data_IF_581404605735
#
_entry.id   IF_581404605735
#
_cell.length_a   1.000
_cell.length_b   1.000
_cell.length_c   1.000
_cell.angle_alpha   90.00
_cell.angle_beta   90.00
_cell.angle_gamma   90.00
#
_symmetry.space_group_name_H-M   'P 1'
#
loop_
_entity.id
_entity.type
_entity.pdbx_description
1 polymer ?
#
# COMPACT_ATOMS: atom_id res chain seq x y z
N UNK A 1 20.00 -30.64 -7.69
CA UNK A 1 18.90 -31.16 -7.93
C UNK A 1 17.42 -30.49 -7.56
N UNK A 2 17.79 -29.78 -5.91
CA UNK A 2 16.48 -29.08 -5.31
C UNK A 2 16.39 -28.10 -5.52
N UNK A 3 17.14 -27.05 -6.04
CA UNK A 3 17.17 -25.76 -6.49
C UNK A 3 16.40 -26.28 -7.91
N UNK A 4 16.66 -27.22 -8.67
CA UNK A 4 15.63 -26.95 -10.22
C UNK A 4 14.61 -27.40 -9.75
N UNK A 5 14.02 -28.40 -8.86
CA UNK A 5 13.04 -28.68 -8.42
C UNK A 5 12.20 -27.51 -7.94
N UNK A 6 12.88 -26.48 -7.24
CA UNK A 6 12.31 -25.42 -6.61
C UNK A 6 11.69 -24.44 -7.74
N UNK A 7 12.95 -24.26 -8.45
CA UNK A 7 12.32 -23.48 -9.82
C UNK A 7 11.85 -23.92 -10.59
N UNK A 8 11.20 -25.23 -10.52
CA UNK A 8 10.25 -25.76 -12.03
C UNK A 8 8.77 -25.20 -10.66
N UNK A 9 9.04 -25.42 -9.79
CA UNK A 9 7.48 -25.29 -8.91
C UNK A 9 7.01 -23.84 -8.65
N UNK A 10 8.47 -23.07 -9.06
CA UNK A 10 7.94 -21.39 -8.80
C UNK A 10 7.24 -21.22 -10.56
N UNK A 11 7.69 -21.63 -11.33
CA UNK A 11 7.73 -21.19 -12.61
C UNK A 11 5.98 -21.68 -12.91
N UNK A 12 5.65 -23.08 -12.92
CA UNK A 12 4.71 -23.47 -12.29
C UNK A 12 2.99 -22.63 -11.59
N UNK A 13 4.12 -22.11 -10.69
CA UNK A 13 3.02 -21.19 -9.82
C UNK A 13 2.87 -20.28 -10.26
N UNK A 14 4.12 -19.42 -10.73
CA UNK A 14 3.75 -18.03 -11.16
C UNK A 14 3.24 -18.13 -12.09
N UNK A 15 3.24 -18.97 -13.48
CA UNK A 15 2.89 -18.87 -14.41
C UNK A 15 1.37 -19.00 -14.07
N UNK A 16 0.82 -19.95 -13.36
CA UNK A 16 -0.42 -20.12 -12.69
C UNK A 16 -0.96 -19.04 -12.19
N UNK A 17 -1.09 -18.38 -11.69
CA UNK A 17 -0.76 -16.96 -11.14
C UNK A 17 -1.17 -15.97 -12.26
N UNK A 18 -0.01 -15.83 -13.30
CA UNK A 18 0.04 -15.02 -14.36
C UNK A 18 -1.03 -15.02 -15.49
N UNK A 19 -1.98 -16.27 -15.69
CA UNK A 19 -2.49 -16.85 -16.13
C UNK A 19 -3.99 -16.32 -15.86
N UNK A 20 -4.36 -16.85 -14.60
CA UNK A 20 -5.32 -15.47 -13.94
C UNK A 20 -5.54 -14.82 -14.03
N UNK A 21 -4.43 -13.24 -13.63
CA UNK A 21 -4.24 -12.38 -13.67
C UNK A 21 -4.63 -11.72 -15.43
N UNK A 22 -4.21 -12.20 -16.33
CA UNK A 22 -4.14 -11.97 -17.64
C UNK A 22 -5.95 -11.93 -17.95
N UNK A 23 -6.54 -13.23 -17.58
CA UNK A 23 -7.36 -13.62 -18.30
C UNK A 23 -9.02 -12.28 -17.39
N UNK A 24 -8.34 -12.22 -16.01
CA UNK A 24 -9.01 -10.98 -15.53
C UNK A 24 -8.97 -9.50 -15.71
N UNK A 25 -7.97 -9.42 -16.14
CA UNK A 25 -7.50 -8.11 -16.87
C UNK A 25 -8.33 -8.02 -18.08
N UNK A 26 -8.16 -9.07 -19.12
CA UNK A 26 -8.66 -9.25 -20.41
C UNK A 26 -10.35 -9.28 -20.46
N UNK A 27 -11.49 -9.52 -19.25
CA UNK A 27 -12.70 -9.55 -18.70
C UNK A 27 -13.15 -8.21 -18.21
N UNK A 28 -12.43 -7.72 -17.39
CA UNK A 28 -12.89 -6.45 -16.75
C UNK A 28 -12.08 -5.05 -16.82
N UNK A 29 -11.15 -5.20 -17.21
CA UNK A 29 -9.88 -4.37 -17.41
C UNK A 29 -9.45 -4.27 -16.62
N UNK A 30 -9.17 -2.83 -15.08
CA UNK A 30 -8.92 -2.65 -14.51
C UNK A 30 -9.56 -3.54 -13.07
N UNK A 31 -9.41 -4.03 -11.86
CA UNK A 31 -10.20 -4.19 -11.17
C UNK A 31 -9.14 -4.17 -9.21
N UNK A 32 -9.71 -4.49 -8.16
CA UNK A 32 -8.70 -4.45 -7.05
C UNK A 32 -8.74 -6.03 -6.80
N UNK A 33 -9.05 -6.75 -7.33
CA UNK A 33 -8.50 -8.18 -7.77
C UNK A 33 -7.33 -8.12 -8.87
N UNK A 34 -7.35 -7.70 -9.89
CA UNK A 34 -6.29 -7.40 -10.49
C UNK A 34 -5.17 -7.09 -9.46
N UNK A 35 -5.56 -5.42 -9.16
CA UNK A 35 -4.77 -5.15 -8.36
C UNK A 35 -3.28 -5.75 -7.20
N UNK A 36 -4.64 -6.50 -6.31
CA UNK A 36 -4.33 -7.19 -5.27
C UNK A 36 -3.39 -8.33 -5.68
N UNK A 37 -3.81 -9.71 -6.82
CA UNK A 37 -2.60 -10.10 -7.24
C UNK A 37 -1.47 -9.84 -7.44
N UNK A 38 -1.52 -8.68 -8.62
CA UNK A 38 -0.02 -7.98 -9.08
C UNK A 38 0.82 -7.75 -8.05
N UNK A 39 0.26 -7.16 -6.79
CA UNK A 39 1.02 -6.89 -5.80
C UNK A 39 1.47 -8.33 -4.56
N UNK A 40 0.75 -8.88 -5.05
CA UNK A 40 0.57 -10.24 -4.49
C UNK A 40 2.18 -11.26 -5.31
N UNK A 41 1.80 -11.13 -6.11
CA UNK A 41 2.68 -11.47 -7.12
C UNK A 41 4.18 -11.09 -6.86
N UNK A 42 4.24 -9.66 -7.02
CA UNK A 42 5.25 -9.10 -6.23
C UNK A 42 5.84 -8.85 -5.43
N UNK A 43 5.02 -9.58 -4.09
CA UNK A 43 5.48 -9.26 -3.16
C UNK A 43 6.36 -10.82 -2.70
N UNK A 44 5.52 -11.77 -3.12
CA UNK A 44 6.09 -13.29 -2.59
C UNK A 44 6.55 -13.96 -3.93
N UNK A 45 6.90 -13.54 -5.08
CA UNK A 45 7.35 -14.16 -5.93
C UNK A 45 8.31 -13.61 -6.86
N UNK A 46 8.25 -12.11 -7.20
CA UNK A 46 9.46 -11.90 -7.58
C UNK A 46 10.82 -11.59 -7.31
N UNK A 47 11.17 -12.13 -5.79
CA UNK A 47 12.13 -12.07 -4.68
C UNK A 47 12.98 -12.91 -4.94
N UNK A 48 12.44 -14.27 -5.44
CA UNK A 48 12.99 -15.76 -5.67
C UNK A 48 14.34 -15.98 -6.96
N UNK A 49 14.07 -15.16 -8.16
CA UNK A 49 14.95 -15.33 -9.00
C UNK A 49 16.08 -14.40 -8.76
N UNK A 50 15.26 -13.16 -7.83
CA UNK A 50 16.50 -12.55 -7.68
C UNK A 50 17.38 -12.97 -6.40
N UNK A 51 16.90 -13.60 -5.29
CA UNK A 51 18.03 -14.56 -4.12
C UNK A 51 18.49 -15.86 -5.01
N UNK A 52 18.05 -16.20 -6.04
CA UNK A 52 18.78 -17.29 -6.88
C UNK A 52 20.28 -16.18 -7.71
N UNK A 53 20.22 -15.02 -8.03
CA UNK A 53 20.91 -14.45 -8.83
C UNK A 53 21.99 -14.14 -7.51
N UNK A 54 21.84 -13.44 -6.47
CA UNK A 54 22.63 -13.25 -5.09
C UNK A 54 23.81 -14.30 -4.60
N UNK A 55 22.76 -15.70 -4.71
CA UNK A 55 23.57 -17.09 -4.65
C UNK A 55 24.44 -17.26 -5.78
N UNK A 56 23.91 -17.60 -7.06
CA UNK A 56 24.79 -18.03 -7.92
C UNK A 56 26.21 -16.81 -8.24
N UNK A 57 25.58 -16.10 -8.16
CA UNK A 57 27.07 -14.80 -8.50
C UNK A 57 27.62 -14.12 -7.56
N UNK A 58 26.87 -14.23 -6.38
CA UNK A 58 27.57 -13.25 -5.52
C UNK A 58 27.81 -14.13 -4.30
N UNK A 59 27.88 -15.75 -3.99
CA UNK A 59 27.35 -16.80 -3.19
C UNK A 59 27.05 -16.39 -1.35
N UNK A 60 25.69 -15.83 -1.82
CA UNK A 60 24.96 -14.76 -0.76
C UNK A 60 24.39 -15.80 -0.07
N UNK A 61 24.43 -15.55 1.50
CA UNK A 61 24.10 -16.81 2.46
C UNK A 61 22.20 -16.33 2.19
N UNK A 62 21.50 -17.12 1.88
CA UNK A 62 20.29 -17.40 1.49
C UNK A 62 19.35 -18.82 1.88
N UNK A 63 18.64 -18.79 2.29
CA UNK A 63 17.64 -19.96 3.10
C UNK A 63 18.39 -20.91 2.65
N UNK A 64 18.22 -22.52 3.23
CA UNK A 64 17.83 -23.27 2.62
C UNK A 64 17.04 -23.48 1.78
N UNK A 65 16.55 -24.58 0.76
CA UNK A 65 15.94 -25.04 -0.18
C UNK A 65 14.58 -25.29 0.67
N UNK A 66 14.91 -26.30 1.67
CA UNK A 66 13.11 -26.41 2.09
C UNK A 66 12.32 -25.16 2.32
N UNK A 67 13.27 -24.25 3.47
CA UNK A 67 12.47 -22.95 3.85
C UNK A 67 11.84 -22.16 2.70
N UNK A 68 12.38 -22.21 1.57
CA UNK A 68 12.02 -21.64 0.22
C UNK A 68 10.58 -22.36 -0.10
N UNK A 69 10.77 -23.90 -0.52
CA UNK A 69 9.72 -24.52 -0.72
C UNK A 69 8.53 -24.04 0.01
N UNK A 70 8.38 -24.42 1.38
CA UNK A 70 7.87 -24.04 2.51
C UNK A 70 6.94 -23.13 2.19
N UNK A 71 7.55 -21.66 1.72
CA UNK A 71 7.14 -20.06 1.90
C UNK A 71 6.56 -20.19 0.25
N UNK A 72 7.10 -21.15 -0.89
CA UNK A 72 6.49 -20.81 -1.76
C UNK A 72 5.00 -21.74 -1.71
N UNK A 73 4.85 -22.69 -1.41
CA UNK A 73 4.20 -23.83 -0.79
C UNK A 73 2.62 -22.75 -0.33
N UNK A 74 3.46 -22.43 0.55
CA UNK A 74 2.05 -21.82 1.37
C UNK A 74 1.61 -19.77 1.21
N UNK A 75 2.41 -19.67 -0.16
CA UNK A 75 2.28 -18.45 -0.38
C UNK A 75 1.18 -19.14 -1.84
N UNK A 76 1.17 -20.14 -2.48
CA UNK A 76 0.62 -20.58 -3.76
C UNK A 76 -0.64 -20.75 -2.50
N UNK A 77 -0.65 -21.65 -1.61
CA UNK A 77 -1.74 -22.32 -1.38
C UNK A 77 -2.77 -21.02 -0.56
N UNK A 78 -2.20 -20.16 0.03
CA UNK A 78 -2.76 -18.95 0.34
C UNK A 78 -3.40 -18.03 -0.96
N UNK A 79 -2.99 -17.76 -1.85
CA UNK A 79 -3.24 -17.64 -2.86
C UNK A 79 -4.42 -18.19 -3.69
N UNK A 80 -3.99 -19.30 -3.16
CA UNK A 80 -5.47 -20.46 -4.11
C UNK A 80 -6.72 -20.20 -3.02
N UNK A 81 -6.33 -20.45 -1.87
CA UNK A 81 -7.75 -19.34 -0.74
C UNK A 81 -7.98 -18.58 -1.24
N UNK A 82 -7.87 -17.03 -1.23
CA UNK A 82 -7.98 -16.05 -1.31
C UNK A 82 -8.90 -16.06 -3.01
N UNK A 83 -8.04 -16.84 -3.77
CA UNK A 83 -9.06 -16.26 -5.27
C UNK A 83 -10.40 -17.02 -5.16
N UNK A 84 -10.09 -18.51 -4.92
CA UNK A 84 -11.37 -19.54 -4.40
C UNK A 84 -12.24 -18.35 -3.08
N UNK A 85 -12.45 -18.15 -2.34
CA UNK A 85 -12.56 -17.11 -1.74
C UNK A 85 -13.48 -16.04 -2.43
N UNK A 86 -13.09 -15.05 -2.86
CA UNK A 86 -13.30 -14.15 -4.05
C UNK A 86 -14.10 -14.51 -5.19
N UNK A 87 -14.15 -15.28 -5.66
CA UNK A 87 -14.90 -15.60 -6.78
C UNK A 87 -16.07 -16.67 -6.30
N UNK A 88 -15.77 -17.74 -4.68
CA UNK A 88 -16.83 -18.30 -4.69
C UNK A 88 -17.65 -17.74 -3.40
N UNK A 89 -17.12 -17.36 -2.54
CA UNK A 89 -17.65 -17.29 -1.07
C UNK A 89 -18.20 -16.21 -1.04
N UNK A 90 -18.29 -15.13 -1.87
CA UNK A 90 -18.77 -13.55 -1.71
C UNK A 90 -19.31 -13.45 -3.43
N UNK A 91 -20.17 -14.66 -3.68
CA UNK A 91 -20.53 -14.43 -5.03
C UNK A 91 -21.99 -13.86 -5.17
N UNK A 92 -22.28 -12.86 -4.52
CA UNK A 92 -23.77 -11.95 -5.08
C UNK A 92 -23.22 -11.23 -6.26
N UNK A 93 -24.52 -12.02 -7.28
CA UNK A 93 -24.08 -10.79 -8.85
C UNK A 93 -23.98 -9.79 -8.50
N UNK A 94 -22.96 -8.86 -9.02
CA UNK A 94 -22.97 -7.77 -9.08
C UNK A 94 -24.24 -7.45 -10.25
N UNK A 95 -25.67 -6.68 -10.37
CA UNK A 95 -26.14 -6.42 -10.80
C UNK A 95 -25.23 -5.55 -11.65
N UNK A 96 -25.00 -5.10 -13.07
CA UNK A 96 -24.50 -4.35 -13.53
C UNK A 96 -25.32 -3.13 -14.11
N UNK A 97 -25.13 -2.15 -13.02
CA UNK A 97 -25.76 -1.21 -13.22
C UNK A 97 -25.34 -0.21 -14.15
N UNK A 98 -25.81 -0.46 -15.15
CA UNK A 98 -26.09 0.08 -16.69
C UNK A 98 -26.87 1.49 -16.05
N UNK A 99 -26.33 2.18 -15.82
CA UNK A 99 -27.61 3.36 -15.66
C UNK A 99 -26.36 4.60 -15.02
N UNK A 100 -26.10 5.68 -16.02
CA UNK A 100 -25.93 7.07 -15.83
C UNK A 100 -26.90 7.44 -14.90
N UNK A 101 -26.85 7.21 -13.70
CA UNK A 101 -27.78 8.40 -12.47
C UNK A 101 -27.19 9.71 -13.13
N UNK A 102 -27.84 10.06 -13.33
CA UNK A 102 -27.73 12.15 -13.24
C UNK A 102 -26.89 12.15 -12.30
N UNK A 103 -26.26 12.57 -11.69
CA UNK A 103 -25.06 12.55 -10.44
C UNK A 103 -25.95 14.14 -9.89
N UNK A 104 -26.67 13.76 -9.11
CA UNK A 104 -27.70 15.46 -8.48
C UNK A 104 -26.76 16.12 -8.06
N UNK A 105 -27.19 17.70 -8.87
CA UNK A 105 -26.26 18.49 -8.56
C UNK A 105 -26.33 18.89 -6.77
N UNK A 106 -26.91 18.53 -5.50
CA UNK A 106 -26.91 18.03 -4.55
C UNK A 106 -25.11 17.02 -4.42
N UNK A 107 -24.83 15.83 -4.74
CA UNK A 107 -24.11 14.67 -4.65
C UNK A 107 -22.37 15.79 -5.42
N UNK A 108 -23.00 16.30 -6.92
CA UNK A 108 -21.67 16.98 -7.10
C UNK A 108 -20.79 18.34 -6.18
N UNK A 109 -22.03 18.77 -5.67
CA UNK A 109 -21.62 20.04 -4.59
C UNK A 109 -21.19 19.46 -3.37
N UNK A 110 -21.78 18.27 -2.85
CA UNK A 110 -21.33 17.84 -1.71
C UNK A 110 -19.88 17.36 -2.09
N UNK A 111 -19.56 16.72 -2.97
CA UNK A 111 -17.96 15.92 -3.70
C UNK A 111 -17.15 16.96 -3.60
N UNK A 112 -17.58 18.26 -4.48
CA UNK A 112 -16.17 19.58 -4.76
C UNK A 112 -16.46 19.88 -3.03
N UNK A 113 -17.39 19.79 -1.89
CA UNK A 113 -16.71 20.72 -0.85
C UNK A 113 -15.81 20.00 -0.68
N UNK A 114 -16.36 18.15 -0.31
CA UNK A 114 -15.33 17.53 0.34
C UNK A 114 -14.20 17.45 -0.12
N UNK A 115 -14.03 17.74 -1.91
CA UNK A 115 -12.26 17.85 -2.00
C UNK A 115 -11.55 18.84 -1.69
N UNK A 116 -11.96 20.14 -1.22
CA UNK A 116 -11.76 21.25 -1.36
C UNK A 116 -11.47 21.13 0.68
N UNK A 117 -12.02 20.13 1.50
CA UNK A 117 -11.94 20.44 2.67
C UNK A 117 -10.69 19.18 2.44
N UNK A 118 -10.29 18.01 2.41
CA UNK A 118 -9.33 17.23 2.19
C UNK A 118 -8.28 18.05 1.76
N UNK A 119 -8.10 18.45 0.40
CA UNK A 119 -6.87 19.76 0.39
C UNK A 119 -6.57 20.03 1.03
N UNK A 120 -7.53 20.93 2.18
CA UNK A 120 -7.31 22.08 3.17
C UNK A 120 -6.48 21.60 4.31
N UNK A 121 -7.02 20.36 4.77
CA UNK A 121 -6.67 19.37 5.61
C UNK A 121 -5.24 19.18 5.61
N UNK A 122 -4.71 18.29 4.27
CA UNK A 122 -3.28 18.32 3.58
C UNK A 122 -2.76 19.65 3.74
N UNK A 123 -3.13 20.55 3.17
CA UNK A 123 -2.23 21.47 2.77
C UNK A 123 -1.99 21.65 4.05
N UNK A 124 -2.94 22.46 5.46
CA UNK A 124 -2.71 22.92 6.64
C UNK A 124 -1.21 21.76 7.38
N UNK A 125 -1.79 20.95 7.16
CA UNK A 125 -0.79 19.87 7.99
C UNK A 125 0.41 19.53 7.29
N UNK A 126 0.78 20.02 6.64
CA UNK A 126 1.97 20.27 5.71
C UNK A 126 2.58 21.64 6.10
N UNK A 127 1.82 22.28 5.90
CA UNK A 127 1.86 23.86 6.94
C UNK A 127 2.81 23.83 8.22
N UNK A 128 2.11 23.29 8.99
CA UNK A 128 1.93 23.51 10.06
C UNK A 128 3.53 22.44 10.89
N UNK A 129 3.25 21.19 9.91
CA UNK A 129 4.61 19.94 10.07
C UNK A 129 6.09 21.36 9.55
N UNK A 130 5.93 21.98 8.59
CA UNK A 130 7.03 22.45 7.96
C UNK A 130 7.41 23.59 9.20
N UNK A 131 6.05 24.42 9.90
CA UNK A 131 6.42 25.10 10.50
C UNK A 131 7.41 24.64 12.32
N UNK A 132 6.99 24.02 12.56
CA UNK A 132 7.48 23.14 13.35
C UNK A 132 9.00 22.31 13.32
N UNK A 133 9.04 21.90 12.20
CA UNK A 133 10.33 21.65 12.42
C UNK A 133 11.34 21.97 11.15
N UNK A 134 11.12 22.90 10.00
CA UNK A 134 11.57 23.40 8.80
C UNK A 134 11.53 22.39 7.91
N UNK A 135 12.56 22.57 6.78
CA UNK A 135 12.87 21.71 5.69
C UNK A 135 13.53 20.62 6.71
N UNK A 136 13.01 19.36 6.80
CA UNK A 136 13.92 18.34 7.60
C UNK A 136 14.99 17.59 6.39
N UNK A 137 14.79 17.97 4.69
CA UNK A 137 16.21 17.02 3.85
C UNK A 137 17.11 17.91 4.31
N UNK A 138 17.25 18.95 4.67
CA UNK A 138 18.55 19.99 4.66
C UNK A 138 19.11 19.70 5.86
N UNK A 139 18.50 18.84 7.09
CA UNK A 139 19.49 19.21 8.33
C UNK A 139 19.29 17.25 8.36
N UNK A 140 18.60 16.72 8.16
CA UNK A 140 18.96 15.08 8.87
C UNK A 140 20.18 14.31 7.93
N UNK A 141 21.48 13.51 8.21
CA UNK A 141 21.95 12.83 7.61
C UNK A 141 21.37 11.53 7.17
N UNK A 142 21.07 11.04 8.19
CA UNK A 142 20.34 9.64 8.38
C UNK A 142 19.01 9.32 8.44
N UNK A 143 18.23 8.56 7.48
CA UNK A 143 16.79 8.36 7.42
C UNK A 143 16.33 8.00 9.07
N UNK A 144 17.02 7.18 9.61
CA UNK A 144 16.72 6.95 10.71
C UNK A 144 16.42 8.10 11.88
N UNK A 145 16.79 9.44 11.42
CA UNK A 145 16.34 10.25 12.67
C UNK A 145 15.73 10.74 12.36
N UNK A 146 14.49 10.52 11.43
CA UNK A 146 13.23 10.78 11.07
C UNK A 146 12.37 10.53 12.39
N UNK A 147 12.45 9.50 12.81
CA UNK A 147 12.17 8.89 14.01
C UNK A 147 12.45 9.10 15.25
N UNK A 148 13.15 10.11 15.67
CA UNK A 148 13.99 10.37 16.41
C UNK A 148 13.13 11.53 17.24
N UNK A 149 13.61 11.26 18.57
CA UNK A 149 12.75 12.82 19.14
C UNK A 149 13.28 14.24 18.89
N UNK A 150 14.03 14.71 17.56
CA UNK A 150 14.33 15.75 17.03
C UNK A 150 13.07 16.02 16.17
N UNK A 151 12.40 15.35 15.98
CA UNK A 151 11.18 15.72 14.70
C UNK A 151 9.79 15.50 15.59
N UNK A 152 9.18 16.70 15.92
CA UNK A 152 8.12 16.68 16.44
C UNK A 152 6.67 16.33 15.35
N UNK A 153 5.53 16.43 15.87
CA UNK A 153 4.25 16.12 14.63
C UNK A 153 4.24 14.96 13.85
N UNK A 154 5.34 14.08 14.20
CA UNK A 154 5.28 12.70 13.37
C UNK A 154 4.20 12.10 12.80
N UNK A 155 2.71 12.16 13.43
CA UNK A 155 0.99 12.09 13.42
C UNK A 155 0.65 12.78 11.88
N UNK A 156 1.37 13.88 12.16
CA UNK A 156 0.58 14.99 10.65
C UNK A 156 1.13 14.23 9.49
N UNK A 157 2.10 13.32 9.10
CA UNK A 157 2.23 12.63 8.09
C UNK A 157 1.39 12.18 7.59
N UNK A 158 0.70 11.87 8.32
CA UNK A 158 -0.49 10.65 7.87
C UNK A 158 -2.12 11.34 7.33
N UNK A 159 -1.76 12.90 7.27
CA UNK A 159 -2.59 14.15 6.72
C UNK A 159 -2.34 14.41 5.35
N UNK A 160 -1.01 13.77 5.25
CA UNK A 160 -0.70 14.19 3.86
C UNK A 160 -1.30 13.83 2.91
N UNK A 161 -1.47 12.33 2.98
CA UNK A 161 -2.40 11.73 1.81
C UNK A 161 -3.33 11.95 1.41
N UNK A 162 -4.50 13.04 2.25
CA UNK A 162 -5.46 13.18 1.95
C UNK A 162 -5.60 14.06 0.87
N UNK A 163 -4.53 14.89 0.27
CA UNK A 163 -4.97 15.31 -1.12
C UNK A 163 -4.63 15.03 -2.25
N UNK A 164 -4.67 13.39 -2.33
CA UNK A 164 -4.60 12.27 -3.19
C UNK A 164 -6.19 12.15 -3.44
N UNK A 165 -7.05 11.65 -2.66
CA UNK A 165 -8.29 11.74 -2.97
C UNK A 165 -8.86 12.81 -3.12
N UNK A 166 -8.78 14.16 -2.52
CA UNK A 166 -8.93 15.30 -2.81
C UNK A 166 -9.06 15.49 -4.95
N UNK A 167 -7.61 15.09 -5.33
CA UNK A 167 -7.61 15.52 -6.56
C UNK A 167 -8.43 14.03 -7.40
N UNK A 168 -8.67 13.27 -6.49
CA UNK A 168 -9.32 11.98 -7.45
C UNK A 168 -11.16 12.09 -7.62
N UNK A 169 -11.50 12.78 -6.71
CA UNK A 169 -12.59 13.77 -6.43
C UNK A 169 -12.86 14.34 -7.69
N UNK A 170 -11.65 15.57 -8.01
CA UNK A 170 -12.05 16.30 -8.89
C UNK A 170 -11.58 15.46 -10.42
N UNK A 171 -11.08 14.80 -10.41
CA UNK A 171 -10.95 14.21 -11.41
C UNK A 171 -11.99 13.35 -12.05
N UNK A 172 -12.94 12.44 -11.06
CA UNK A 172 -13.98 11.95 -11.58
C UNK A 172 -15.64 12.94 -11.62
N UNK A 173 -15.36 14.00 -10.49
CA UNK A 173 -16.00 15.07 -11.28
C UNK A 173 -16.62 15.13 -12.23
N UNK A 174 -15.12 15.65 -13.20
CA UNK A 174 -15.70 15.49 -14.57
C UNK A 174 -14.44 14.84 -15.54
N UNK A 175 -14.39 13.56 -15.86
CA UNK A 175 -13.00 13.12 -16.26
C UNK A 175 -12.74 13.87 -17.46
N UNK A 176 -11.59 13.70 -17.92
CA UNK A 176 -11.04 14.43 -18.97
C UNK A 176 -9.56 13.75 -19.03
N UNK A 177 -8.76 13.65 -19.80
CA UNK A 177 -7.29 13.63 -20.23
C UNK A 177 -6.99 14.79 -19.94
N UNK A 178 -6.90 15.80 -20.06
CA UNK A 178 -6.74 17.23 -19.16
C UNK A 178 -6.27 16.80 -17.55
N UNK A 179 -7.66 16.56 -17.16
CA UNK A 179 -7.47 16.44 -15.22
C UNK A 179 -6.69 15.56 -14.97
N UNK A 180 -6.82 13.89 -15.78
CA UNK A 180 -5.70 12.81 -15.78
C UNK A 180 -3.98 13.47 -15.51
N UNK A 181 -3.78 14.29 -16.69
CA UNK A 181 -2.69 14.72 -16.26
C UNK A 181 -2.40 15.52 -15.36
N UNK A 182 -3.60 16.54 -14.87
CA UNK A 182 -3.05 17.18 -13.48
C UNK A 182 -3.14 16.81 -12.39
N UNK A 183 -3.70 15.43 -12.44
CA UNK A 183 -3.76 14.62 -11.22
C UNK A 183 -2.44 14.11 -11.22
N UNK A 184 -2.01 13.71 -12.04
CA UNK A 184 -0.63 12.97 -12.23
C UNK A 184 0.70 14.89 -11.69
N UNK A 185 0.34 15.86 -12.18
CA UNK A 185 1.46 16.79 -11.90
C UNK A 185 1.18 17.66 -10.97
N UNK A 186 -0.36 17.70 -10.37
CA UNK A 186 -0.44 18.17 -8.81
C UNK A 186 -0.08 16.57 -7.86
N UNK A 187 -0.42 15.50 -8.06
CA UNK A 187 -0.07 14.72 -7.01
C UNK A 187 2.08 14.35 -6.91
N UNK A 188 2.31 14.72 -7.82
CA UNK A 188 4.23 14.92 -7.90
C UNK A 188 4.48 15.82 -7.34
N UNK A 189 4.40 16.78 -7.98
CA UNK A 189 4.36 18.42 -7.04
C UNK A 189 4.45 18.32 -5.66
N UNK A 190 3.16 17.81 -4.97
CA UNK A 190 2.79 17.78 -3.37
C UNK A 190 3.81 16.48 -3.16
N UNK A 191 3.68 15.61 -3.47
CA UNK A 191 4.76 14.74 -3.34
C UNK A 191 6.23 15.19 -3.15
N UNK A 192 6.61 15.45 -3.85
CA UNK A 192 8.30 16.58 -3.83
C UNK A 192 8.13 17.57 -2.89
N UNK A 193 7.17 18.42 -2.96
CA UNK A 193 7.36 19.56 -1.47
C UNK A 193 7.30 18.42 0.03
N UNK A 194 6.46 17.55 -0.13
CA UNK A 194 6.28 16.26 1.11
C UNK A 194 7.74 15.60 1.47
N UNK A 195 8.28 15.62 0.30
CA UNK A 195 9.47 14.98 0.15
C UNK A 195 10.96 15.51 0.74
N UNK A 196 10.68 16.86 0.00
CA UNK A 196 11.75 17.60 1.23
C UNK A 196 11.11 18.41 2.18
N UNK A 197 9.87 18.50 2.87
CA UNK A 197 9.87 18.82 4.27
C UNK A 197 9.69 17.34 4.76
N UNK A 198 9.58 16.01 4.65
CA UNK A 198 9.65 15.15 5.26
C UNK A 198 10.93 14.53 5.24
N UNK A 199 12.28 14.99 4.28
CA UNK A 199 13.43 14.52 4.78
C UNK A 199 13.88 13.18 3.99
N UNK A 200 12.90 13.27 2.49
CA UNK A 200 13.16 12.25 1.62
C UNK A 200 12.20 10.94 1.56
N UNK A 201 10.80 10.64 1.92
CA UNK A 201 10.12 10.30 1.79
C UNK A 201 9.55 10.69 0.70
N UNK A 202 10.11 8.95 -0.54
CA UNK A 202 9.34 8.28 -1.70
C UNK A 202 8.05 8.52 -2.32
N UNK A 203 6.81 7.87 -0.64
CA UNK A 203 5.68 7.45 -0.89
C UNK A 203 4.50 8.05 -1.49
N UNK A 204 4.52 9.32 -1.08
CA UNK A 204 3.86 10.15 -2.09
C UNK A 204 4.03 10.26 -3.44
N UNK A 205 4.75 10.26 -3.70
CA UNK A 205 5.51 10.49 -5.64
C UNK A 205 5.01 8.65 -5.77
N UNK A 206 5.35 8.05 -5.60
CA UNK A 206 5.35 6.89 -5.87
C UNK A 206 3.56 6.56 -5.84
N UNK A 207 2.96 7.07 -4.82
CA UNK A 207 1.17 6.68 -4.78
C UNK A 207 1.24 7.44 -5.82
N UNK A 208 0.97 8.82 -6.28
CA UNK A 208 0.78 9.82 -7.45
C UNK A 208 0.88 8.81 -8.72
N UNK A 209 1.99 8.74 -8.79
CA UNK A 209 2.62 7.68 -10.42
C UNK A 209 1.37 6.38 -10.34
N UNK A 210 1.38 5.52 -9.41
CA UNK A 210 0.53 4.27 -9.51
C UNK A 210 -0.73 5.16 -9.43
N UNK A 211 -1.56 5.69 -8.86
CA UNK A 211 -2.86 6.69 -9.08
C UNK A 211 -3.26 6.90 -10.82
N UNK A 212 -2.36 7.33 -11.28
CA UNK A 212 -2.58 8.20 -12.46
C UNK A 212 -1.93 7.02 -13.70
N UNK A 213 -1.21 5.55 -13.35
CA UNK A 213 -1.39 4.66 -14.10
C UNK A 213 -2.97 3.66 -13.62
N UNK A 214 -2.67 3.63 -13.04
CA UNK A 214 -4.40 2.57 -12.44
C UNK A 214 -5.55 3.59 -12.70
N UNK A 215 -5.91 4.57 -13.07
CA UNK A 215 -6.69 5.68 -13.52
C UNK A 215 -6.65 5.46 -15.35
N UNK A 216 -5.55 5.72 -15.82
CA UNK A 216 -5.26 5.64 -17.02
C UNK A 216 -5.67 3.69 -17.79
N UNK A 217 -5.14 2.60 -16.55
CA UNK A 217 -5.69 1.32 -17.39
C UNK A 217 -6.96 1.59 -17.39
N UNK A 218 -7.81 2.07 -16.10
CA UNK A 218 -8.99 1.98 -15.96
C UNK A 218 -9.86 2.84 -17.18
N UNK A 219 -9.49 3.99 -17.58
CA UNK A 219 -10.38 4.59 -18.32
C UNK A 219 -9.49 4.24 -20.22
N UNK A 220 -8.67 3.27 -19.94
CA UNK A 220 -8.27 2.76 -21.24
C UNK A 220 -7.36 4.00 -22.11
N UNK A 221 -6.73 4.64 -21.44
CA UNK A 221 -5.83 5.77 -22.23
C UNK A 221 -4.05 5.06 -22.13
N UNK A 222 -4.07 3.77 -21.13
CA UNK A 222 -2.66 3.03 -20.93
C UNK A 222 -3.48 1.72 -21.27
N UNK A 223 -2.03 0.90 -22.08
CA UNK A 223 -2.18 -0.51 -22.29
C UNK A 223 -1.25 -1.07 -20.74
N UNK A 224 -1.89 -2.21 -21.14
CA UNK A 224 -0.95 -3.27 -19.69
C UNK A 224 0.36 -3.16 -19.39
N UNK A 225 0.90 -3.00 -21.00
CA UNK A 225 2.28 -3.07 -21.35
C UNK A 225 2.79 -1.47 -20.52
N UNK A 226 2.18 -0.58 -20.47
CA UNK A 226 2.83 0.62 -20.19
C UNK A 226 2.81 1.04 -18.44
N UNK A 227 2.18 0.02 -17.65
CA UNK A 227 2.30 -0.84 -16.23
C UNK A 227 3.42 -1.46 -16.11
N UNK A 228 3.67 -2.17 -17.05
CA UNK A 228 5.12 -3.12 -16.99
C UNK A 228 6.57 -2.21 -17.12
N UNK A 229 6.67 -1.38 -17.90
CA UNK A 229 7.42 -0.57 -18.54
C UNK A 229 8.10 0.35 -17.34
N UNK A 230 6.72 1.26 -16.71
CA UNK A 230 6.87 2.20 -15.78
C UNK A 230 7.38 1.80 -14.38
N UNK A 231 6.37 -0.07 -14.26
CA UNK A 231 7.36 -0.26 -13.01
C UNK A 231 9.37 -0.59 -13.16
N UNK A 232 9.58 -1.18 -14.23
CA UNK A 232 10.76 -1.19 -14.50
C UNK A 232 11.66 -0.21 -14.45
N UNK A 233 11.10 0.52 -15.36
CA UNK A 233 11.52 2.13 -15.30
C UNK A 233 11.96 2.77 -13.47
N UNK A 234 10.67 2.71 -12.93
CA UNK A 234 10.51 3.16 -11.39
C UNK A 234 11.54 1.97 -10.72
N UNK A 235 11.85 1.06 -10.96
CA UNK A 235 13.03 0.04 -10.14
C UNK A 235 14.33 0.88 -10.42
N UNK A 236 14.66 1.61 -11.49
CA UNK A 236 16.15 1.82 -11.93
C UNK A 236 15.88 3.10 -11.54
N UNK A 237 15.09 4.28 -11.66
CA UNK A 237 15.20 5.34 -11.43
C UNK A 237 15.21 5.50 -9.68
N UNK A 238 14.57 4.64 -8.89
CA UNK A 238 14.33 4.50 -7.39
C UNK A 238 15.85 3.98 -6.91
N UNK A 239 16.62 3.42 -7.57
CA UNK A 239 17.90 3.04 -7.40
C UNK A 239 19.15 4.08 -7.40
N UNK A 240 18.91 4.84 -9.10
CA UNK A 240 19.98 5.70 -9.20
C UNK A 240 19.85 7.12 -8.02
N UNK A 241 18.60 7.33 -7.69
CA UNK A 241 18.09 7.94 -6.96
C UNK A 241 18.41 7.70 -5.22
N UNK A 242 18.93 6.29 -4.45
CA UNK A 242 19.35 5.86 -3.89
C UNK A 242 21.10 5.71 -3.75
N UNK A 243 21.27 5.39 -4.85
CA UNK A 243 23.49 6.30 -5.18
C UNK A 243 23.59 7.67 -4.82
N UNK A 244 22.62 8.21 -5.62
CA UNK A 244 22.62 10.04 -5.64
C UNK A 244 23.12 10.39 -3.77
N UNK A 245 21.64 9.81 -3.01
CA UNK A 245 21.35 10.30 -1.49
C UNK A 245 22.41 9.93 -1.11
N UNK A 246 23.21 8.04 -0.84
CA UNK A 246 24.29 7.77 0.02
C UNK A 246 25.66 8.07 -0.77
N UNK A 247 25.90 8.47 -1.67
CA UNK A 247 27.07 9.09 -2.38
C UNK A 247 28.14 7.60 -2.55
N UNK A 248 27.44 7.05 -2.54
CA UNK A 248 27.61 5.40 -3.38
C UNK A 248 28.51 5.63 -4.37
N UNK A 249 29.77 5.86 -4.10
CA UNK A 249 30.60 6.13 -5.42
C UNK A 249 31.50 4.48 -5.78
N UNK A 250 30.41 3.33 -6.18
CA UNK A 250 30.34 2.17 -6.24
C UNK A 250 30.60 1.83 -7.76
N UNK A 251 31.95 1.85 -8.46
CA UNK A 251 32.30 1.31 -9.74
C UNK A 251 32.36 -1.06 -9.45
N UNK A 252 31.54 -1.52 -9.95
CA UNK A 252 32.12 -3.10 -10.27
C UNK A 252 31.01 -3.93 -9.62
N UNK A 253 31.08 -5.11 -9.53
CA UNK A 253 30.38 -6.08 -8.32
C UNK A 253 29.38 -5.78 -7.37
N UNK A 254 30.06 -5.05 -6.89
CA UNK A 254 29.40 -4.45 -5.58
C UNK A 254 28.18 -3.63 -5.34
N UNK A 255 28.33 -2.90 -6.87
CA UNK A 255 26.91 -1.90 -7.18
C UNK A 255 25.97 -3.03 -7.44
N UNK A 256 26.22 -4.05 -8.32
CA UNK A 256 24.98 -5.12 -8.68
C UNK A 256 24.21 -6.05 -7.59
N UNK A 257 25.79 -6.34 -6.09
CA UNK A 257 25.11 -6.99 -5.63
C UNK A 257 24.14 -6.13 -4.69
N UNK A 258 24.82 -4.88 -4.41
CA UNK A 258 23.87 -3.72 -3.31
C UNK A 258 22.48 -3.27 -4.20
N UNK A 259 22.24 -3.23 -5.71
CA UNK A 259 21.33 -3.11 -6.55
C UNK A 259 20.25 -4.27 -5.95
N UNK A 260 20.69 -5.59 -6.49
CA UNK A 260 19.94 -6.85 -6.19
C UNK A 260 19.06 -6.72 -5.16
N UNK A 261 20.23 -6.55 -4.38
CA UNK A 261 19.73 -6.98 -2.88
C UNK A 261 18.86 -5.78 -2.00
N UNK A 262 18.78 -4.76 -2.19
CA UNK A 262 18.15 -3.95 -1.89
C UNK A 262 16.85 -3.63 -2.86
N UNK A 263 16.75 -4.06 -4.01
CA UNK A 263 15.19 -4.32 -4.95
C UNK A 263 15.09 -5.58 -4.39
N UNK A 264 15.33 -6.46 -3.95
CA UNK A 264 14.38 -7.73 -3.66
C UNK A 264 13.91 -7.19 -2.17
N UNK A 265 14.63 -6.67 -1.22
CA UNK A 265 14.23 -6.52 0.52
C UNK A 265 13.10 -5.13 0.14
N UNK A 266 13.11 -4.32 -0.68
CA UNK A 266 12.30 -3.56 -1.00
C UNK A 266 10.81 -3.87 -1.66
N UNK A 267 10.81 -4.51 -2.75
CA UNK A 267 10.24 -4.91 -3.55
C UNK A 267 9.51 -6.19 -3.25
N UNK A 268 10.20 -7.08 -3.37
CA UNK A 268 9.91 -8.42 -2.59
C UNK A 268 10.38 -8.96 -1.25
N UNK A 269 9.75 -8.96 -0.08
CA UNK A 269 10.43 -9.21 1.51
C UNK A 269 9.88 -10.51 1.50
N UNK A 270 9.96 -11.56 0.47
CA UNK A 270 9.80 -12.66 0.61
C UNK A 270 10.46 -13.57 1.33
N UNK A 271 11.69 -13.09 1.50
CA UNK A 271 12.57 -13.49 2.76
C UNK A 271 12.40 -14.21 3.74
N UNK A 272 11.59 -12.89 3.72
CA UNK A 272 11.10 -12.59 5.99
C UNK A 272 9.60 -13.13 5.71
N UNK A 273 9.47 -13.80 4.76
CA UNK A 273 7.80 -14.99 4.97
C UNK A 273 8.54 -16.42 5.39
N UNK A 274 9.93 -16.46 4.56
CA UNK A 274 10.22 -17.92 4.76
C UNK A 274 10.90 -17.85 6.05
N UNK A 275 11.68 -16.93 6.45
CA UNK A 275 12.01 -16.78 8.00
C UNK A 275 11.50 -17.25 8.85
N UNK A 276 9.90 -16.35 9.14
CA UNK A 276 8.95 -17.02 9.99
C UNK A 276 8.67 -17.99 10.18
N UNK A 277 8.70 -18.63 9.40
CA UNK A 277 8.11 -20.49 9.26
C UNK A 277 8.85 -21.14 9.73
N UNK A 278 10.27 -20.79 9.80
CA UNK A 278 11.30 -21.65 10.40
C UNK A 278 11.66 -21.26 12.19
N UNK A 279 11.31 -20.03 12.57
CA UNK A 279 11.40 -19.28 13.72
C UNK A 279 10.69 -20.20 14.39
N UNK A 280 11.15 -20.41 16.27
CA UNK A 280 10.26 -20.23 16.71
C UNK A 280 9.31 -18.93 17.13
N UNK A 281 8.41 -19.12 17.40
CA UNK A 281 7.59 -18.06 17.47
C UNK A 281 6.17 -18.62 18.50
N UNK A 282 6.39 -17.90 19.67
CA UNK A 282 4.96 -17.49 20.67
C UNK A 282 3.36 -16.67 19.84
N UNK A 283 2.44 -17.11 19.40
CA UNK A 283 1.44 -16.98 19.02
C UNK A 283 0.83 -15.64 19.57
N UNK A 284 1.21 -14.55 18.54
CA UNK A 284 0.09 -13.47 19.41
C UNK A 284 -0.81 -13.21 19.88
N UNK A 285 -1.83 -14.08 18.74
CA UNK A 285 -3.31 -13.97 19.06
C UNK A 285 -3.85 -12.37 17.87
N UNK A 286 -5.03 -11.81 17.99
CA UNK A 286 -4.98 -10.73 17.15
C UNK A 286 -4.73 -9.48 18.16
N UNK A 287 -4.03 -9.81 19.24
CA UNK A 287 -3.64 -8.39 19.53
C UNK A 287 -2.49 -7.52 18.93
N UNK A 288 -1.66 -7.90 17.83
CA UNK A 288 -1.09 -6.88 17.40
C UNK A 288 -1.68 -6.14 16.55
N UNK A 289 -3.00 -6.23 16.14
CA UNK A 289 -4.30 -5.36 15.46
C UNK A 289 -4.58 -4.51 16.66
N UNK A 290 -4.80 -4.58 17.23
CA UNK A 290 -5.72 -3.70 18.71
C UNK A 290 -4.11 -2.89 18.86
N UNK A 291 -3.01 -3.11 19.02
CA UNK A 291 -1.98 -2.36 19.34
C UNK A 291 -1.48 -2.00 18.29
N UNK A 292 -1.60 -2.51 17.08
CA UNK A 292 -1.53 -0.96 15.91
C UNK A 292 -2.13 -0.08 15.82
N UNK A 293 -3.01 0.50 16.61
CA UNK A 293 -3.80 1.67 17.22
C UNK A 293 -3.52 2.42 17.96
N UNK A 294 -2.57 2.17 19.02
CA UNK A 294 -1.57 2.61 20.03
C UNK A 294 -0.85 3.97 19.24
N UNK A 295 -0.57 3.59 18.19
CA UNK A 295 0.09 4.05 17.49
C UNK A 295 -0.80 5.95 17.17
N UNK A 296 -2.07 5.91 17.00
CA UNK A 296 -2.61 7.14 17.31
C UNK A 296 -3.11 8.06 18.60
N UNK A 297 -3.13 7.03 18.95
CA UNK A 297 -3.25 7.88 20.69
C UNK A 297 -1.52 8.79 21.06
N UNK A 298 -1.77 10.05 21.23
CA UNK A 298 -0.67 10.73 21.37
C UNK A 298 -0.60 10.58 22.96
N UNK A 299 0.44 11.00 23.65
CA UNK A 299 1.35 10.46 24.88
C UNK A 299 0.79 11.39 25.75
N UNK A 300 0.16 12.61 25.07
CA UNK A 300 -0.33 13.82 25.56
C UNK A 300 -1.81 13.00 26.52
N UNK A 301 -2.57 12.43 25.99
CA UNK A 301 -3.97 11.33 26.35
C UNK A 301 -3.64 10.13 27.01
N UNK A 302 -2.55 9.42 26.58
CA UNK A 302 -1.88 8.54 27.60
C UNK A 302 -0.59 8.15 27.69
N UNK A 303 0.10 8.93 29.27
CA UNK A 303 1.03 9.24 29.66
C UNK A 303 2.22 7.63 29.41
N UNK A 304 1.16 6.64 29.80
CA UNK A 304 1.98 5.50 30.23
C UNK A 304 1.78 4.50 28.96
N UNK A 305 1.62 5.39 27.72
CA UNK A 305 1.60 4.22 26.43
C UNK A 305 2.84 3.88 26.60
N UNK A 306 3.24 2.45 25.86
CA UNK A 306 4.53 2.01 25.71
C UNK A 306 5.30 2.54 24.76
N UNK A 307 6.21 2.94 24.69
CA UNK A 307 7.07 4.08 23.53
C UNK A 307 7.26 2.53 22.58
N UNK A 308 7.44 1.30 22.22
CA UNK A 308 7.53 0.24 21.71
C UNK A 308 5.92 -0.36 21.64
N UNK A 309 5.49 -0.33 19.99
CA UNK A 309 4.07 -0.51 19.95
C UNK A 309 4.67 -2.55 19.31
N UNK A 310 3.81 -3.39 20.10
CA UNK A 310 4.12 -4.52 19.81
C UNK A 310 2.89 -4.93 18.56
N UNK A 311 3.39 -4.72 17.55
CA UNK A 311 2.42 -5.03 16.40
C UNK A 311 3.48 -6.49 15.48
N UNK A 312 2.67 -6.74 14.67
CA UNK A 312 3.38 -7.78 13.79
C UNK A 312 5.05 -7.98 13.71
N UNK A 313 5.05 -6.17 12.82
CA UNK A 313 5.95 -5.89 12.17
C UNK A 313 7.37 -5.59 13.38
N UNK A 314 7.08 -4.57 14.92
CA UNK A 314 7.74 -5.01 15.78
C UNK A 314 8.27 -6.28 16.55
N UNK A 315 7.03 -7.78 16.31
CA UNK A 315 7.60 -9.02 16.95
C UNK A 315 8.50 -9.35 15.87
N UNK A 316 7.78 -9.60 14.92
CA UNK A 316 9.32 -9.85 13.74
C UNK A 316 10.75 -9.10 13.75
N UNK A 317 10.38 -7.71 13.73
CA UNK A 317 12.04 -7.45 14.32
C UNK A 317 12.50 -7.64 14.61
N UNK A 318 11.96 -7.28 16.37
CA UNK A 318 12.96 -7.55 17.63
C UNK A 318 12.99 -8.82 17.94
N UNK A 319 12.14 -9.69 17.43
CA UNK A 319 12.33 -11.32 18.17
C UNK A 319 12.46 -12.21 17.43
N UNK A 320 11.99 -12.17 16.38
CA UNK A 320 12.49 -12.98 15.10
C UNK A 320 13.97 -12.64 14.69
N UNK A 321 14.24 -11.44 14.23
CA UNK A 321 15.36 -10.86 13.59
C UNK A 321 16.11 -10.27 14.70
N UNK A 322 16.44 -10.55 15.79
CA UNK A 322 16.86 -9.69 17.45
C UNK A 322 17.76 -8.49 16.42
N UNK A 323 17.30 -7.53 16.01
CA UNK A 323 17.16 -6.39 15.13
C UNK A 323 16.83 -5.52 15.93
N UNK A 324 17.43 -4.69 17.13
CA UNK A 324 16.77 -3.92 17.86
C UNK A 324 16.86 -2.20 17.41
N UNK A 325 17.59 -1.89 15.78
CA UNK A 325 17.10 -0.62 15.14
C UNK A 325 15.42 -0.45 15.73
N UNK A 326 15.31 1.03 15.63
CA UNK A 326 14.02 1.34 15.53
C UNK A 326 13.25 1.62 14.50
N UNK A 327 13.98 0.52 13.09
CA UNK A 327 13.07 0.32 12.35
C UNK A 327 12.44 -0.94 11.98
N UNK A 328 11.12 -0.93 11.99
CA UNK A 328 10.52 -2.07 11.81
C UNK A 328 10.31 -2.49 10.38
N UNK A 329 10.81 -3.66 10.41
CA UNK A 329 10.77 -4.47 8.98
C UNK A 329 9.32 -5.52 9.04
N UNK A 330 8.44 -5.67 7.69
CA UNK A 330 7.70 -5.99 7.71
C UNK A 330 7.96 -7.78 7.70
N UNK A 331 6.80 -8.45 8.46
CA UNK A 331 6.63 -9.75 8.45
C UNK A 331 5.64 -10.09 6.67
N UNK A 332 5.11 -8.94 5.86
CA UNK A 332 4.33 -9.15 5.04
C UNK A 332 2.71 -10.08 5.44
N UNK A 333 1.73 -10.12 3.99
CA UNK A 333 0.62 -10.29 4.64
C UNK A 333 0.43 -11.92 5.18
N UNK A 334 1.47 -13.12 4.81
CA UNK A 334 1.34 -14.25 5.19
C UNK A 334 1.76 -14.66 6.89
N UNK A 335 2.87 -13.53 6.83
CA UNK A 335 3.82 -14.08 8.07
C UNK A 335 2.96 -12.98 9.16
N UNK A 336 2.01 -11.92 8.92
CA UNK A 336 1.35 -11.22 9.95
C UNK A 336 0.41 -12.44 10.87
N UNK A 337 -0.31 -13.18 9.40
CA UNK A 337 -0.86 -13.99 9.40
C UNK A 337 -0.56 -15.31 10.75
N UNK A 338 0.59 -15.51 10.13
CA UNK A 338 1.27 -16.49 10.92
C UNK A 338 1.46 -16.41 12.26
N UNK A 339 2.51 -14.94 12.62
CA UNK A 339 2.70 -14.41 13.92
C UNK A 339 1.04 -14.65 14.64
N UNK A 340 -0.03 -14.15 14.26
CA UNK A 340 -0.79 -13.93 14.97
C UNK A 340 -1.45 -15.28 15.35
N UNK A 341 -1.74 -16.41 14.58
CA UNK A 341 -2.22 -17.58 15.14
C UNK A 341 -1.58 -18.86 14.07
N UNK A 342 -0.79 -19.07 13.54
CA UNK A 342 0.06 -19.91 13.01
C UNK A 342 -1.01 -20.37 11.24
N UNK A 343 -0.92 -21.29 10.83
CA UNK A 343 -1.85 -22.03 9.61
C UNK A 343 -2.99 -22.05 9.80
N UNK A 344 -3.47 -22.30 10.64
CA UNK A 344 -5.00 -21.95 10.69
C UNK A 344 -5.70 -20.36 10.22
N UNK A 345 -4.70 -19.42 10.93
CA UNK A 345 -5.23 -17.98 10.57
C UNK A 345 -4.71 -17.13 9.16
N UNK A 346 -3.70 -18.32 9.11
CA UNK A 346 -3.67 -17.86 6.59
C UNK A 346 -4.86 -18.46 6.44
N UNK A 347 -5.44 -19.12 6.34
CA UNK A 347 -6.46 -19.98 5.76
C UNK A 347 -7.86 -18.82 6.31
N UNK A 348 -8.12 -18.58 7.32
CA UNK A 348 -9.17 -17.54 7.75
C UNK A 348 -8.85 -16.42 7.20
N UNK A 349 -7.53 -15.52 7.24
CA UNK A 349 -7.22 -14.75 6.64
C UNK A 349 -7.44 -14.24 5.38
N UNK A 350 -7.25 -14.84 4.94
CA UNK A 350 -6.45 -15.09 3.36
C UNK A 350 -8.34 -14.72 2.52
N UNK A 351 -8.84 -15.82 3.32
CA UNK A 351 -10.50 -15.62 3.13
C UNK A 351 -11.36 -14.18 3.37
N UNK A 352 -10.76 -13.51 4.37
CA UNK A 352 -11.22 -12.47 5.07
C UNK A 352 -10.84 -11.53 3.91
N UNK A 353 -9.69 -11.24 3.38
CA UNK A 353 -8.71 -10.59 2.03
C UNK A 353 -9.59 -10.84 1.18
N UNK A 354 -10.43 -12.23 0.69
CA UNK A 354 -10.86 -12.45 -0.18
C UNK A 354 -12.19 -11.01 -0.31
N UNK A 355 -12.76 -11.33 1.04
CA UNK A 355 -14.12 -10.53 1.17
C UNK A 355 -13.76 -9.06 1.33
N UNK A 356 -12.75 -8.27 1.22
CA UNK A 356 -12.46 -7.25 1.66
C UNK A 356 -12.33 -6.77 0.19
N UNK A 357 -11.11 -7.66 -0.88
CA UNK A 357 -11.01 -7.01 -1.80
C UNK A 357 -12.54 -7.33 -3.11
N UNK A 358 -12.95 -8.24 -2.92
CA UNK A 358 -14.61 -8.24 -3.22
C UNK A 358 -15.25 -6.70 -2.90
N UNK A 359 -15.44 -6.68 -1.60
CA UNK A 359 -15.93 -5.57 -1.05
C UNK A 359 -15.49 -4.12 -1.69
N UNK A 360 -14.35 -4.01 -1.96
CA UNK A 360 -13.74 -3.10 -2.55
C UNK A 360 -14.27 -2.64 -4.27
N UNK A 361 -13.87 -4.04 -4.86
CA UNK A 361 -14.83 -3.82 -6.06
C UNK A 361 -15.65 -3.62 -6.50
N UNK A 362 -16.60 -4.36 -5.79
CA UNK A 362 -18.26 -4.44 -5.71
C UNK A 362 -18.92 -2.63 -5.57
N UNK A 363 -17.95 -1.75 -4.48
CA UNK A 363 -18.35 -0.41 -4.15
C UNK A 363 -17.53 0.24 -5.36
N UNK A 364 -16.58 0.03 -5.93
CA UNK A 364 -16.16 0.60 -7.55
C UNK A 364 -16.98 0.12 -8.39
N UNK A 365 -17.55 -0.51 -8.29
CA UNK A 365 -18.21 -0.91 -9.41
C UNK A 365 -19.92 -0.59 -9.44
N UNK A 366 -20.47 -0.75 -8.39
CA UNK A 366 -21.85 -0.84 -8.33
C UNK A 366 -22.72 0.66 -7.99
N UNK A 367 -21.41 1.23 -7.17
CA UNK A 367 -21.83 2.87 -7.03
C UNK A 367 -21.15 3.74 -7.37
N UNK A 368 -21.15 4.09 -8.51
CA UNK A 368 -20.05 5.18 -9.49
C UNK A 368 -20.56 6.82 -8.80
N UNK A 369 -19.94 7.07 -8.11
CA UNK A 369 -20.06 8.58 -7.41
C UNK A 369 -18.64 8.51 -7.18
N UNK A 370 -18.22 9.98 -7.16
CA UNK A 370 -17.06 10.57 -7.52
C UNK A 370 -16.39 10.29 -5.60
N UNK A 371 -17.06 10.27 -4.84
CA UNK A 371 -16.92 10.39 -3.87
C UNK A 371 -16.70 8.36 -3.20
N UNK A 372 -17.19 7.82 -3.97
CA UNK A 372 -16.99 6.36 -3.62
C UNK A 372 -15.87 5.98 -4.62
N UNK A 373 -15.61 6.09 -5.53
CA UNK A 373 -14.23 6.15 -6.46
C UNK A 373 -13.28 6.62 -5.96
N UNK A 374 -13.29 7.94 -5.48
CA UNK A 374 -11.88 8.38 -4.71
C UNK A 374 -11.66 8.05 -3.39
N UNK A 375 -12.77 7.62 -2.96
CA UNK A 375 -12.48 6.71 -1.68
C UNK A 375 -11.80 5.12 -1.68
N UNK A 376 -12.10 4.41 -2.24
CA UNK A 376 -11.85 3.25 -2.93
C UNK A 376 -10.54 3.53 -3.54
N UNK A 377 -10.01 4.36 -4.49
CA UNK A 377 -8.69 4.35 -5.12
C UNK A 377 -7.36 5.16 -4.04
N UNK A 378 -8.50 5.62 -2.95
CA UNK A 378 -7.61 6.33 -1.80
C UNK A 378 -6.84 5.55 -0.95
N UNK A 379 -7.73 4.56 -0.86
CA UNK A 379 -7.14 3.54 -0.33
C UNK A 379 -6.40 2.61 -1.28
N UNK A 380 -5.68 2.70 -1.79
CA UNK A 380 -4.63 1.86 -2.69
C UNK A 380 -3.78 1.71 -1.98
N UNK A 381 -3.10 2.89 -1.15
CA UNK A 381 -1.96 2.73 -0.47
C UNK A 381 -2.06 1.63 0.80
N UNK A 382 -3.18 1.90 1.51
CA UNK A 382 -3.56 0.56 1.83
C UNK A 382 -3.84 -0.87 1.95
N UNK A 383 -4.15 -0.94 0.65
CA UNK A 383 -4.19 -2.07 0.00
C UNK A 383 -3.11 -2.48 -0.41
N UNK A 384 -1.71 -1.54 -0.70
CA UNK A 384 -0.45 -2.20 -0.64
C UNK A 384 0.05 -2.51 0.46
N UNK A 385 -0.08 -1.99 1.61
CA UNK A 385 0.26 -2.05 2.94
C UNK A 385 -0.58 -3.77 3.71
N UNK A 386 -1.54 -3.80 3.21
CA UNK A 386 -1.87 -4.81 3.29
C UNK A 386 -1.32 -6.34 2.76
N UNK A 387 -0.85 -6.45 1.38
CA UNK A 387 0.11 -6.90 1.20
C UNK A 387 1.12 -6.77 1.59
N UNK A 388 2.36 -5.95 1.67
CA UNK A 388 3.36 -5.86 1.72
C UNK A 388 3.79 -5.52 3.11
N UNK A 389 3.02 -5.39 4.25
CA UNK A 389 3.16 -4.68 5.84
C UNK A 389 2.45 -6.06 6.84
N UNK A 390 1.79 -5.88 6.28
CA UNK A 390 0.94 -7.17 6.97
C UNK A 390 -0.55 -6.42 7.51
N UNK A 391 -1.55 -7.22 7.88
CA UNK A 391 -3.02 -7.12 8.12
C UNK A 391 -3.35 -6.71 9.35
N UNK A 392 -2.72 -6.36 10.43
CA UNK A 392 -2.56 -5.27 11.58
C UNK A 392 -2.71 -3.88 11.20
N UNK A 393 -1.21 -3.81 10.32
CA UNK A 393 -1.15 -2.12 9.96
C UNK A 393 -1.84 -1.74 8.98
N UNK A 394 -2.29 -2.94 8.25
CA UNK A 394 -3.88 -2.44 7.01
C UNK A 394 -4.87 -2.21 7.58
N UNK A 395 -5.34 -2.94 8.96
CA UNK A 395 -6.83 -2.64 9.84
C UNK A 395 -6.72 -0.87 9.86
N UNK A 396 -5.80 -0.74 10.83
CA UNK A 396 -5.53 0.49 11.53
C UNK A 396 -5.09 1.68 11.08
N UNK A 397 -4.67 1.55 9.46
CA UNK A 397 -4.77 2.65 8.46
C UNK A 397 -5.97 2.91 7.87
N UNK A 398 -6.60 1.74 7.43
CA UNK A 398 -7.47 1.50 6.80
C UNK A 398 -8.80 2.23 7.12
N UNK A 399 -9.32 1.94 8.85
CA UNK A 399 -9.74 2.79 10.10
C UNK A 399 -9.59 3.76 10.30
N UNK A 400 -8.20 4.31 10.56
CA UNK A 400 -8.11 5.92 10.06
C UNK A 400 -8.60 6.63 8.98
N UNK A 401 -8.08 6.37 7.72
CA UNK A 401 -8.24 6.67 6.41
C UNK A 401 -9.86 6.73 6.56
N UNK A 402 -10.75 5.89 6.38
CA UNK A 402 -12.31 5.76 6.56
C UNK A 402 -12.60 6.55 7.19
N UNK A 403 -12.21 6.84 8.87
CA UNK A 403 -12.91 7.27 9.75
C UNK A 403 -12.55 9.30 9.29
N UNK A 404 -11.56 9.09 9.02
CA UNK A 404 -11.32 10.74 8.29
C UNK A 404 -11.90 11.04 7.24
N UNK A 405 -11.99 10.43 6.39
CA UNK A 405 -12.88 10.49 4.99
C UNK A 405 -14.19 10.56 5.14
N UNK A 406 -14.64 9.37 6.04
CA UNK A 406 -16.30 9.52 6.68
C UNK A 406 -16.31 11.28 7.40
N UNK A 407 -15.91 11.74 8.23
CA UNK A 407 -15.70 12.61 8.98
C UNK A 407 -16.18 14.14 7.70
N UNK A 408 -14.86 14.45 7.39
CA UNK A 408 -14.69 15.48 6.18
C UNK A 408 -15.99 15.50 5.36
N UNK A 409 -16.25 14.11 4.96
CA UNK A 409 -17.65 14.01 3.93
C UNK A 409 -19.01 14.51 4.46
N UNK A 410 -19.38 13.78 5.94
CA UNK A 410 -19.76 14.20 6.33
C UNK A 410 -20.20 15.76 6.81
N UNK A 411 -19.18 16.40 7.08
CA UNK A 411 -19.50 17.61 7.27
C UNK A 411 -19.74 18.26 6.38
N UNK A 412 -19.07 18.13 4.79
CA UNK A 412 -19.37 18.70 3.56
C UNK A 412 -20.90 18.10 3.11
N UNK A 413 -21.82 17.28 3.82
CA UNK A 413 -22.79 16.82 3.21
C UNK A 413 -23.86 18.05 4.17
N UNK A 414 -23.67 18.22 5.14
CA UNK A 414 -24.09 18.96 6.10
C UNK A 414 -24.62 20.51 6.17
N UNK A 415 -23.26 20.86 5.74
CA UNK A 415 -23.03 22.67 4.76
C UNK A 415 -23.85 22.59 3.67
N UNK A 416 -23.74 21.36 3.01
CA UNK A 416 -24.42 21.46 1.77
C UNK A 416 -26.15 21.14 1.94
N UNK A 417 -26.44 20.22 3.08
CA UNK A 417 -28.02 20.74 3.47
C UNK A 417 -28.72 21.62 3.89
N UNK A 418 -27.84 22.62 4.77
CA UNK A 418 -28.00 23.26 4.76
C UNK A 418 -28.27 24.53 4.53
N UNK A 419 -27.18 24.68 3.65
CA UNK A 419 -26.91 25.81 2.52
C UNK A 419 -28.51 25.79 1.14
N UNK A 420 -28.81 24.49 1.15
CA UNK A 420 -29.86 24.80 0.22
C UNK A 420 -31.34 24.58 1.09
N UNK A 421 -31.88 24.11 2.44
CA UNK A 421 -32.37 24.91 3.44
C UNK A 421 -32.93 26.32 3.22
N UNK A 422 -31.65 26.77 3.18
CA UNK A 422 -32.01 28.72 3.33
C UNK A 422 -32.42 29.07 2.05
N UNK A 423 -32.01 28.50 0.88
CA UNK A 423 -32.45 28.51 -0.64
C UNK A 423 -33.41 28.45 -0.78
N UNK A 424 -34.44 28.32 0.18
CA UNK A 424 -35.83 27.95 -0.33
C UNK A 424 -37.20 28.17 0.29
N UNK A 425 -36.50 28.88 1.57
CA UNK A 425 -36.88 29.81 2.92
C UNK A 425 -37.28 31.44 2.71
N UNK A 426 -36.19 31.74 1.47
CA UNK A 426 -36.31 33.20 1.32
C UNK A 426 -36.59 33.09 -0.48
#
# INVERSE_FOLDING_TARGET
MEYMLLTVFYVVATSGIFTVIYRSYVQQGFSFHFLFSLIYVVTFFAGYPISLLLKVYFNADIAPPEQFFMALLWTSLGYGIYWGSYHYCFNRQCVKGKHSVKVSAFAKKQANLTAYLLATVAVISLGYFIYLNGLLLFRLEKYSQIFSSLVSGVALKRFFYFLLPALLIFYFLKPNKMRWWLLLFGGVSFGLLTYVAVGGTRANIALAVMLFILIGLYQGYLRLSSLFFTAISGVVVMFFLALMRYGLDVNGKETWFTFLYLTRDTFSPWENWARILFSEIEYQGLMPIIRDFYVYIPQSLWQERPDIVWNSANYFTKVILGNQSGLAISPTLLGSFYIMGGYPLIIIGMVGVGGIIKLFDRLFQTFPSALIQAYCLGNIFNLIVLVREGFDAFVSRFCFFSFMFGIVSGIAYIFVKIGIRDKHSG
#
